data_IF_044979417041
#
_entry.id   IF_044979417041
#
_cell.length_a   1.000
_cell.length_b   1.000
_cell.length_c   1.000
_cell.angle_alpha   90.00
_cell.angle_beta   90.00
_cell.angle_gamma   90.00
#
_symmetry.space_group_name_H-M   'P 1'
#
loop_
_entity.id
_entity.type
_entity.pdbx_description
1 polymer ?
#
# COMPACT_ATOMS: atom_id res chain seq x y z
N UNK A 1 -5.25 17.87 -4.55
CA UNK A 1 -4.99 16.31 -4.95
C UNK A 1 -4.28 15.46 -3.51
N UNK A 2 -5.11 14.81 -2.81
CA UNK A 2 -4.76 13.94 -2.00
C UNK A 2 -3.60 12.59 -2.46
N UNK A 3 -2.22 13.26 -1.70
CA UNK A 3 -1.48 12.15 -1.55
C UNK A 3 -1.48 11.34 -0.95
N UNK A 4 -1.29 9.80 -1.22
CA UNK A 4 -1.30 8.76 -0.92
C UNK A 4 -0.09 7.98 -0.90
N UNK A 5 0.13 7.68 0.88
CA UNK A 5 1.57 6.92 0.81
C UNK A 5 1.74 5.29 2.09
N UNK A 6 2.43 4.92 2.50
CA UNK A 6 2.78 4.38 3.12
C UNK A 6 3.24 4.86 4.29
N UNK A 7 3.10 4.95 5.80
CA UNK A 7 4.21 4.91 6.50
C UNK A 7 4.02 3.85 8.03
N UNK A 8 5.71 3.80 8.23
CA UNK A 8 6.29 2.77 9.05
C UNK A 8 6.81 3.34 9.63
N UNK A 9 7.03 3.20 11.08
CA UNK A 9 8.06 3.62 12.13
C UNK A 9 8.07 5.04 12.49
N UNK A 10 9.44 5.76 11.60
CA UNK A 10 9.69 7.23 11.26
C UNK A 10 9.10 7.36 9.85
N UNK A 11 8.95 6.17 9.00
CA UNK A 11 8.64 6.77 7.52
C UNK A 11 8.20 6.65 6.77
N UNK A 12 7.57 7.48 6.01
CA UNK A 12 6.21 8.27 5.11
C UNK A 12 6.81 8.16 3.73
N UNK A 13 6.66 7.33 2.66
CA UNK A 13 6.74 6.89 1.35
C UNK A 13 5.37 7.26 1.08
N UNK A 14 5.62 8.49 -0.28
CA UNK A 14 4.54 8.81 -1.26
C UNK A 14 4.52 8.28 -2.19
N UNK A 15 3.10 7.59 -2.73
CA UNK A 15 2.90 6.50 -3.50
C UNK A 15 2.11 6.98 -4.47
N UNK A 16 1.13 8.07 -4.65
CA UNK A 16 0.73 8.55 -5.76
C UNK A 16 -0.09 9.63 -5.12
N UNK A 17 -1.55 8.93 -6.21
CA UNK A 17 -3.04 9.92 -6.06
C UNK A 17 -3.80 8.84 -5.32
N UNK A 18 -4.71 8.78 -4.85
CA UNK A 18 -5.98 7.92 -4.56
C UNK A 18 -6.10 6.89 -5.67
N UNK A 19 -6.85 7.10 -6.73
CA UNK A 19 -6.87 6.48 -7.88
C UNK A 19 -5.40 5.45 -7.95
N UNK A 20 -4.16 5.72 -7.77
CA UNK A 20 -2.94 5.01 -8.33
C UNK A 20 -2.99 3.98 -7.28
N UNK A 21 -3.29 4.32 -5.57
CA UNK A 21 -3.35 3.33 -4.92
C UNK A 21 -4.00 2.48 -4.81
N UNK A 22 -5.95 3.12 -5.37
CA UNK A 22 -7.22 2.39 -5.44
C UNK A 22 -6.88 0.99 -6.65
N UNK A 23 -6.26 1.38 -7.49
CA UNK A 23 -5.66 0.76 -8.77
C UNK A 23 -4.79 -0.24 -8.22
N UNK A 24 -3.51 -0.26 -7.19
CA UNK A 24 -2.59 -1.66 -6.61
C UNK A 24 -3.33 -2.35 -5.92
N UNK A 25 -4.29 -1.52 -5.21
CA UNK A 25 -5.08 -2.80 -4.28
C UNK A 25 -5.87 -3.64 -5.00
N UNK A 26 -6.37 -3.55 -6.27
CA UNK A 26 -7.80 -3.96 -6.86
C UNK A 26 -7.01 -4.46 -7.79
N UNK A 27 -5.55 -4.43 -8.07
CA UNK A 27 -4.67 -5.59 -9.00
C UNK A 27 -4.24 -6.21 -7.75
N UNK A 28 -4.00 -6.34 -6.45
CA UNK A 28 -3.85 -7.31 -5.42
C UNK A 28 -4.73 -8.07 -5.46
N UNK A 29 -6.41 -7.49 -5.30
CA UNK A 29 -7.39 -8.54 -5.12
C UNK A 29 -7.65 -9.52 -6.61
N UNK A 30 -7.60 -8.80 -7.47
CA UNK A 30 -8.07 -9.27 -9.06
C UNK A 30 -6.70 -10.73 -9.03
N UNK A 31 -5.63 -10.16 -8.89
CA UNK A 31 -4.36 -11.24 -9.30
C UNK A 31 -3.73 -11.91 -8.36
N UNK A 32 -4.04 -12.02 -7.21
CA UNK A 32 -2.73 -12.10 -6.30
C UNK A 32 -4.20 -12.84 -5.39
N UNK A 33 -5.28 -12.67 -4.96
CA UNK A 33 -6.17 -12.83 -3.73
C UNK A 33 -7.55 -13.76 -4.56
N UNK A 34 -7.55 -13.52 -5.68
CA UNK A 34 -8.56 -14.29 -6.37
C UNK A 34 -7.90 -15.72 -7.00
N UNK A 35 -6.56 -15.19 -7.59
CA UNK A 35 -5.83 -16.22 -8.05
C UNK A 35 -5.14 -17.66 -7.18
N UNK A 36 -4.57 -17.39 -6.00
CA UNK A 36 -4.83 -17.84 -4.75
C UNK A 36 -5.08 -17.60 -3.14
N UNK A 37 -6.03 -18.24 -3.43
CA UNK A 37 -7.00 -18.28 -2.23
C UNK A 37 -7.42 -19.13 -1.03
N UNK A 38 -5.94 -19.54 -0.88
CA UNK A 38 -5.26 -20.85 0.06
C UNK A 38 -4.63 -19.96 0.88
N UNK A 39 -4.32 -18.81 0.49
CA UNK A 39 -3.32 -18.01 1.53
C UNK A 39 -4.48 -16.73 2.32
N UNK A 40 -3.97 -16.06 3.30
CA UNK A 40 -4.50 -15.45 3.91
C UNK A 40 -4.25 -13.92 3.56
N UNK A 41 -4.61 -13.76 2.14
CA UNK A 41 -4.18 -12.34 2.02
C UNK A 41 -4.74 -10.86 2.65
N UNK A 42 -5.79 -11.43 3.61
CA UNK A 42 -6.33 -10.37 4.03
C UNK A 42 -5.27 -9.18 4.87
N UNK A 43 -4.12 -9.69 5.23
CA UNK A 43 -2.76 -9.02 5.59
C UNK A 43 -2.98 -7.70 4.56
N UNK A 44 -2.74 -7.66 3.29
CA UNK A 44 -2.02 -6.71 2.06
C UNK A 44 -4.04 -6.04 1.44
N UNK A 45 -4.82 -6.88 1.48
CA UNK A 45 -6.15 -6.17 0.93
C UNK A 45 -7.03 -5.93 1.66
N UNK A 46 -7.07 -6.69 3.04
CA UNK A 46 -7.62 -5.53 3.96
C UNK A 46 -6.70 -4.94 5.34
N UNK A 47 -5.70 -5.38 5.60
CA UNK A 47 -5.18 -4.95 6.88
C UNK A 47 -3.98 -3.26 6.53
N UNK A 48 -3.53 -3.71 5.52
CA UNK A 48 -2.69 -2.71 4.85
C UNK A 48 -3.34 -1.49 4.44
N UNK A 49 -4.84 -1.85 3.30
CA UNK A 49 -5.62 -1.39 2.80
C UNK A 49 -6.41 -0.04 3.30
N UNK A 50 -6.49 -0.67 4.24
CA UNK A 50 -7.72 -0.08 5.60
C UNK A 50 -7.62 -0.05 7.09
N UNK A 51 -6.78 -0.96 7.61
CA UNK A 51 -6.45 -0.90 8.86
C UNK A 51 -4.65 -0.40 9.28
N UNK A 52 -4.06 -1.28 9.55
CA UNK A 52 -2.74 -1.08 9.95
C UNK A 52 -2.32 -2.64 9.81
N UNK A 53 -0.79 -2.79 9.87
CA UNK A 53 -0.45 -3.95 10.15
C UNK A 53 -0.05 -4.34 11.62
N UNK A 54 -0.25 -5.36 12.42
CA UNK A 54 0.48 -5.43 14.04
C UNK A 54 1.88 -5.73 13.92
N UNK A 55 2.23 -6.08 15.06
CA UNK A 55 3.78 -6.32 15.03
C UNK A 55 4.12 -7.59 14.45
N UNK A 56 3.08 -8.78 15.22
CA UNK A 56 3.22 -9.78 14.94
C UNK A 56 2.75 -10.39 13.32
N UNK A 57 2.15 -9.36 12.68
CA UNK A 57 1.64 -9.83 11.36
C UNK A 57 2.63 -9.23 10.26
N UNK A 58 4.08 -8.59 10.57
CA UNK A 58 5.01 -8.06 10.20
C UNK A 58 5.56 -8.95 8.79
N UNK A 59 6.24 -10.19 9.63
CA UNK A 59 6.69 -11.13 9.08
C UNK A 59 5.74 -11.71 7.69
N UNK A 60 4.46 -12.14 7.94
CA UNK A 60 3.73 -12.25 7.15
C UNK A 60 3.47 -11.36 6.47
N UNK A 61 3.35 -10.51 6.55
CA UNK A 61 3.04 -9.75 5.45
C UNK A 61 4.10 -9.22 4.42
N UNK A 62 4.92 -9.30 4.86
CA UNK A 62 6.32 -9.14 4.37
C UNK A 62 6.29 -10.23 3.22
N UNK A 63 6.25 -11.74 3.77
CA UNK A 63 6.33 -12.95 3.12
C UNK A 63 5.24 -12.87 1.67
N UNK A 64 3.85 -12.33 1.98
CA UNK A 64 2.91 -11.79 1.06
C UNK A 64 3.13 -10.99 -0.09
N UNK A 65 4.03 -9.59 0.45
CA UNK A 65 4.05 -8.79 -0.32
C UNK A 65 5.16 -9.00 -1.83
N UNK A 66 6.65 -9.93 -0.84
CA UNK A 66 6.85 -10.30 -2.07
C UNK A 66 6.21 -11.61 -3.02
N UNK A 67 5.31 -12.31 -2.20
CA UNK A 67 4.83 -13.02 -3.54
C UNK A 67 3.71 -12.57 -4.53
N UNK A 68 3.02 -11.18 -3.75
CA UNK A 68 2.54 -10.26 -4.70
C UNK A 68 2.68 -9.89 -5.75
N UNK A 69 4.58 -9.39 -5.82
CA UNK A 69 5.28 -8.78 -6.42
C UNK A 69 5.46 -9.84 -7.89
N UNK A 70 5.93 -11.14 -7.12
CA UNK A 70 6.77 -11.74 -7.85
C UNK A 70 5.27 -12.29 -8.98
N UNK A 71 3.77 -12.33 -8.07
CA UNK A 71 2.86 -12.50 -9.08
C UNK A 71 2.18 -11.67 -10.08
N UNK A 72 1.85 -10.16 -9.69
CA UNK A 72 2.31 -9.14 -10.53
C UNK A 72 3.29 -9.23 -11.54
N UNK A 73 4.50 -9.88 -11.66
CA UNK A 73 5.37 -9.44 -12.80
C UNK A 73 5.10 -10.67 -13.93
N UNK A 74 4.49 -11.61 -13.53
CA UNK A 74 3.23 -12.38 -14.70
C UNK A 74 2.10 -11.79 -15.72
N UNK A 75 1.74 -10.61 -15.15
CA UNK A 75 1.13 -9.56 -15.29
C UNK A 75 1.26 -8.33 -16.62
N UNK A 76 1.52 -8.35 -17.75
CA UNK A 76 1.68 -7.44 -18.91
C UNK A 76 0.98 -6.30 -17.99
N UNK A 77 1.51 -5.28 -17.93
CA UNK A 77 0.62 -3.74 -17.85
C UNK A 77 -0.17 -3.30 -19.05
N UNK A 78 0.28 -3.64 -20.20
CA UNK A 78 -0.58 -2.86 -21.26
C UNK A 78 -1.96 -3.69 -21.37
N UNK A 79 -1.71 -5.04 -20.83
CA UNK A 79 -3.39 -5.72 -20.83
C UNK A 79 -3.68 -5.78 -19.48
N UNK A 80 -2.99 -5.90 -18.51
CA UNK A 80 -4.01 -6.26 -17.17
C UNK A 80 -4.68 -5.25 -16.88
N UNK A 81 -4.57 -3.80 -17.21
CA UNK A 81 -5.37 -2.85 -16.99
C UNK A 81 -5.82 -1.91 -17.82
N UNK A 82 -7.24 -1.16 -17.49
CA UNK A 82 -7.59 -0.54 -18.97
C UNK A 82 -7.36 0.99 -18.39
N UNK A 83 -6.20 1.71 -19.19
CA UNK A 83 -5.60 2.65 -18.66
C UNK A 83 -6.48 3.47 -19.50
N UNK A 84 -6.71 4.71 -18.88
CA UNK A 84 -7.48 5.99 -19.46
C UNK A 84 -6.59 6.69 -20.31
N UNK A 85 -6.28 6.98 -21.23
CA UNK A 85 -4.86 7.61 -22.00
C UNK A 85 -5.19 9.33 -21.91
N UNK A 86 -6.21 10.31 -21.06
CA UNK A 86 -6.80 11.29 -20.91
C UNK A 86 -5.87 11.58 -19.21
N UNK A 87 -5.29 10.40 -18.88
CA UNK A 87 -5.01 10.43 -17.32
C UNK A 87 -3.03 10.62 -17.55
N UNK A 88 -2.48 10.22 -18.83
CA UNK A 88 -1.22 9.25 -19.17
C UNK A 88 -0.37 10.97 -19.06
N UNK A 89 0.49 11.06 -18.56
CA UNK A 89 1.61 11.58 -18.61
C UNK A 89 1.32 13.65 -18.21
N UNK A 90 0.20 13.00 -16.98
CA UNK A 90 -0.43 14.42 -16.10
C UNK A 90 -0.34 13.71 -14.85
N UNK A 91 1.20 14.20 -13.94
CA UNK A 91 1.49 13.98 -12.97
C UNK A 91 0.05 14.40 -11.69
N UNK A 92 -0.51 15.12 -11.93
CA UNK A 92 -1.75 15.88 -10.92
C UNK A 92 -3.00 14.96 -11.38
N UNK A 93 -2.50 13.28 -11.98
CA UNK A 93 -3.56 12.42 -12.31
C UNK A 93 -3.31 10.89 -12.14
N UNK A 94 -2.11 10.70 -12.36
CA UNK A 94 -1.54 9.70 -12.47
C UNK A 94 -0.13 9.34 -12.19
N UNK A 95 0.60 8.81 -11.00
CA UNK A 95 2.28 8.60 -11.26
C UNK A 95 2.56 7.71 -11.67
N UNK A 96 1.81 6.61 -12.28
CA UNK A 96 1.90 4.98 -12.54
C UNK A 96 2.37 5.42 -13.91
N UNK A 97 3.10 4.48 -14.68
CA UNK A 97 3.87 4.48 -16.14
C UNK A 97 3.34 2.82 -16.66
N UNK A 98 2.05 3.26 -17.64
CA UNK A 98 1.89 1.85 -17.87
C UNK A 98 2.88 1.42 -19.28
N UNK A 99 3.51 2.15 -19.76
CA UNK A 99 4.76 1.61 -21.00
C UNK A 99 5.68 0.56 -20.47
N UNK A 100 5.73 0.68 -18.26
CA UNK A 100 6.65 -0.64 -17.84
C UNK A 100 5.61 -1.86 -18.71
N UNK A 101 7.57 -3.17 -18.78
CA UNK A 101 6.64 -4.02 -19.01
C UNK A 101 5.50 -5.15 -18.06
N UNK A 102 5.24 -4.98 -17.04
CA UNK A 102 4.57 -5.59 -16.12
C UNK A 102 4.07 -5.12 -14.90
N UNK A 103 2.96 -5.35 -14.31
CA UNK A 103 2.76 -4.75 -12.92
C UNK A 103 3.28 -4.58 -11.66
N UNK A 104 4.38 -5.34 -11.61
CA UNK A 104 5.18 -5.34 -10.94
C UNK A 104 6.29 -4.50 -11.42
N UNK A 105 6.48 -3.93 -12.37
CA UNK A 105 7.29 -2.42 -12.37
C UNK A 105 6.61 -1.55 -12.16
N UNK A 106 5.11 -1.10 -13.02
CA UNK A 106 4.58 -0.15 -12.35
C UNK A 106 4.30 0.08 -11.41
N UNK A 107 4.13 -1.02 -10.35
CA UNK A 107 4.13 -0.54 -8.76
C UNK A 107 5.86 -0.94 -8.07
N UNK A 108 6.72 -0.89 -8.69
CA UNK A 108 7.82 -1.25 -7.82
C UNK A 108 8.10 -0.59 -6.45
N UNK A 109 7.77 0.70 -6.70
CA UNK A 109 8.21 1.82 -5.71
C UNK A 109 7.18 1.57 -4.64
N UNK A 110 6.04 1.08 -4.67
CA UNK A 110 4.95 0.81 -3.82
C UNK A 110 5.98 -0.53 -3.27
N UNK A 111 6.35 -1.68 -3.46
CA UNK A 111 6.65 -2.43 -3.26
C UNK A 111 8.11 -2.30 -2.31
N UNK A 112 9.09 -1.42 -2.77
CA UNK A 112 10.35 -0.88 -1.93
C UNK A 112 9.64 -0.09 -1.22
N UNK A 113 8.74 0.74 -1.37
CA UNK A 113 8.13 1.73 -0.06
C UNK A 113 7.86 0.78 1.18
N UNK A 114 6.84 -0.17 0.55
CA UNK A 114 6.37 -0.82 2.08
C UNK A 114 7.42 -1.91 3.03
N UNK A 115 8.39 -2.31 2.05
CA UNK A 115 10.00 -2.69 2.72
C UNK A 115 10.21 -1.74 3.56
N UNK A 116 10.36 -0.66 3.33
CA UNK A 116 11.11 0.52 3.94
C UNK A 116 10.54 0.92 4.89
N UNK A 117 8.82 0.96 5.40
CA UNK A 117 7.96 0.98 5.87
C UNK A 117 8.39 0.35 7.05
N UNK A 118 8.40 -1.38 6.85
CA UNK A 118 8.17 -2.26 7.62
C UNK A 118 9.54 -2.25 8.26
N UNK A 119 10.22 -2.16 7.57
CA UNK A 119 11.88 -2.41 8.10
C UNK A 119 12.04 -1.09 9.43
N UNK A 120 11.53 0.03 8.45
CA UNK A 120 11.46 1.22 9.90
C UNK A 120 11.17 0.94 11.16
N UNK A 121 9.84 -0.02 11.08
CA UNK A 121 8.92 0.16 12.07
C UNK A 121 9.63 -0.90 13.04
N UNK A 122 10.04 -2.07 12.38
CA UNK A 122 11.28 -2.69 13.25
C UNK A 122 12.27 -2.10 13.89
N UNK A 123 12.82 -1.74 13.24
CA UNK A 123 13.96 -0.54 13.64
C UNK A 123 13.25 0.22 14.82
N UNK A 124 11.96 0.73 15.29
CA UNK A 124 11.55 1.43 15.79
C UNK A 124 11.57 0.84 17.41
N UNK A 125 10.60 -0.29 17.10
CA UNK A 125 10.45 -1.04 17.91
C UNK A 125 11.78 -1.75 18.70
N UNK A 126 12.72 -1.90 17.91
CA UNK A 126 13.90 -2.60 18.63
C UNK A 126 15.00 -1.77 19.18
N UNK A 127 14.72 -0.77 18.86
CA UNK A 127 15.69 0.73 19.81
C UNK A 127 15.04 1.35 20.64
N UNK A 128 13.67 1.54 20.37
CA UNK A 128 12.78 2.52 21.68
C UNK A 128 12.13 1.56 22.15
N UNK A 129 11.71 0.28 22.44
CA UNK A 129 10.32 -0.83 22.60
C UNK A 129 8.85 -0.15 22.16
N UNK A 130 9.48 0.73 21.07
CA UNK A 130 7.56 1.63 20.74
C UNK A 130 7.16 0.90 19.32
N UNK A 131 6.53 0.25 19.40
CA UNK A 131 5.77 -0.59 18.33
C UNK A 131 5.13 1.07 17.38
N UNK A 132 5.39 0.92 16.43
CA UNK A 132 4.82 2.48 14.92
C UNK A 132 4.17 1.26 13.95
N UNK A 133 2.82 1.50 13.89
CA UNK A 133 2.63 0.46 13.18
C UNK A 133 2.55 0.67 11.51
N UNK A 134 2.43 -0.01 10.57
CA UNK A 134 2.64 -0.03 8.97
C UNK A 134 1.02 0.21 8.63
N UNK A 135 1.24 1.52 8.03
CA UNK A 135 -0.42 1.51 7.61
C UNK A 135 -0.65 2.23 6.06
N UNK A 136 -1.26 2.34 5.32
CA UNK A 136 -1.93 3.44 4.73
C UNK A 136 -2.81 4.56 4.81
N UNK A 137 -2.20 5.78 4.32
CA UNK A 137 -1.44 6.86 4.97
C UNK A 137 -2.32 8.19 4.04
N UNK A 138 -2.94 9.22 4.46
CA UNK A 138 -2.39 10.28 3.47
C UNK A 138 -1.23 10.70 3.63
N UNK A 139 -0.59 11.48 2.98
CA UNK A 139 1.21 12.09 2.97
C UNK A 139 1.34 13.48 2.33
N UNK A 140 0.21 13.92 2.49
CA UNK A 140 0.23 15.37 2.71
C UNK A 140 0.41 15.93 4.26
N UNK A 141 1.37 16.52 4.53
CA UNK A 141 1.84 16.82 5.98
C UNK A 141 0.71 17.01 6.98
N UNK A 142 -0.07 18.14 6.38
CA UNK A 142 -1.11 18.69 7.15
C UNK A 142 -2.15 17.20 7.60
N UNK A 143 -2.85 17.08 6.68
CA UNK A 143 -3.54 15.67 7.02
C UNK A 143 -2.96 14.20 7.94
N UNK A 144 -1.63 14.06 7.03
CA UNK A 144 -0.56 13.08 7.82
C UNK A 144 -0.33 13.48 9.50
N UNK A 145 -0.57 15.25 9.60
CA UNK A 145 -0.39 15.38 11.47
C UNK A 145 -1.43 14.86 12.14
N UNK A 146 -2.66 15.12 11.61
CA UNK A 146 -4.04 14.22 11.87
C UNK A 146 -4.46 12.84 12.17
N UNK A 147 -4.25 12.61 11.02
CA UNK A 147 -3.90 10.34 10.97
C UNK A 147 -3.27 9.80 12.04
N UNK A 148 -1.76 10.57 12.40
CA UNK A 148 -0.68 10.24 13.43
C UNK A 148 -1.14 10.32 14.60
N UNK A 149 -2.51 11.05 14.75
CA UNK A 149 -2.90 10.79 16.14
C UNK A 149 -4.14 9.95 16.15
N UNK A 150 -4.40 9.89 15.56
CA UNK A 150 -5.66 8.50 15.42
C UNK A 150 -5.05 7.30 16.30
N UNK A 151 -6.07 6.81 17.19
CA UNK A 151 -5.91 5.71 17.77
C UNK A 151 -5.58 4.42 17.05
N UNK A 152 -5.36 3.20 17.28
CA UNK A 152 -5.64 2.07 16.99
C UNK A 152 -6.44 1.68 17.00
N UNK A 153 -7.28 1.66 18.02
CA UNK A 153 -9.22 1.09 17.81
C UNK A 153 -10.02 1.93 16.99
N UNK A 154 -9.75 3.41 16.55
CA UNK A 154 -10.06 3.60 15.50
C UNK A 154 -9.83 2.81 14.28
N UNK A 155 -8.68 2.20 14.03
CA UNK A 155 -8.52 1.65 12.64
C UNK A 155 -9.29 0.10 12.61
N UNK A 156 -9.36 -0.47 14.10
CA UNK A 156 -9.42 -2.07 14.60
C UNK A 156 -11.49 -1.62 14.26
N UNK A 157 -11.94 -0.49 14.46
CA UNK A 157 -13.43 -0.71 14.06
C UNK A 157 -13.44 0.11 12.72
N UNK A 158 -13.00 -0.25 12.05
CA UNK A 158 -13.22 0.29 10.25
C UNK A 158 -14.02 -0.59 9.93
N UNK A 159 -15.07 -0.77 9.68
CA UNK A 159 -16.27 -1.22 8.59
C UNK A 159 -16.09 -0.68 7.34
N UNK A 160 -16.24 0.97 6.91
CA UNK A 160 -16.38 1.22 5.67
C UNK A 160 -15.51 1.72 4.78
N UNK A 161 -15.03 3.00 4.15
CA UNK A 161 -14.34 3.27 3.62
C UNK A 161 -13.01 3.29 4.27
N UNK A 162 -11.44 3.07 3.45
CA UNK A 162 -10.32 3.02 4.09
C UNK A 162 -10.45 5.07 4.71
N UNK A 163 -9.50 5.31 5.99
CA UNK A 163 -9.33 7.11 6.10
C UNK A 163 -8.62 7.48 5.19
N UNK A 164 -7.71 7.13 4.32
CA UNK A 164 -7.17 8.12 3.49
C UNK A 164 -7.98 7.95 1.74
N UNK A 165 -9.24 7.22 1.78
CA UNK A 165 -10.60 7.63 0.92
C UNK A 165 -11.29 8.28 1.41
N UNK A 166 -11.49 9.07 2.68
CA UNK A 166 -12.58 9.84 2.59
C UNK A 166 -12.26 11.37 2.53
#
# INVERSE_FOLDING_TARGET
MRIIGFHGGSSLCELGTVSDVVLFFDCLRMYVESAHPEQDWSLLSDRLYRRYLREDELDAALRLMEQAKQILSMHSAATAVSWDPILLGDRKKTWLDPTLPTLADVFAKYFESFFHCVESSKIFLNSWGIYKPVRTVIADLPDFAVEKKRSLEEYDNLDDLPFWRR
#
